data_IF_440750543659
#
_entry.id   IF_440750543659
#
_cell.length_a   1.000
_cell.length_b   1.000
_cell.length_c   1.000
_cell.angle_alpha   90.00
_cell.angle_beta   90.00
_cell.angle_gamma   90.00
#
_symmetry.space_group_name_H-M   'P 1'
#
loop_
_entity.id
_entity.type
_entity.pdbx_description
1 polymer ?
#
# COMPACT_ATOMS: atom_id res chain seq x y z
N UNK A 1 -12.34 -29.93 12.54
CA UNK A 1 -11.41 -29.80 11.26
C UNK A 1 -10.00 -29.15 12.02
N UNK A 2 -9.07 -29.28 10.80
CA UNK A 2 -7.77 -29.06 11.00
C UNK A 2 -7.37 -27.36 11.38
N UNK A 3 -6.40 -26.77 11.47
CA UNK A 3 -6.60 -25.39 11.94
C UNK A 3 -6.16 -24.48 10.34
N UNK A 4 -5.42 -25.40 9.41
CA UNK A 4 -5.47 -24.68 7.91
C UNK A 4 -7.16 -24.37 7.62
N UNK A 5 -8.24 -25.34 7.71
CA UNK A 5 -9.29 -25.16 7.60
C UNK A 5 -9.92 -24.22 7.76
N UNK A 6 -9.67 -23.98 9.10
CA UNK A 6 -10.49 -22.91 10.85
C UNK A 6 -10.22 -21.66 10.18
N UNK A 7 -8.79 -21.32 9.98
CA UNK A 7 -8.29 -20.61 8.95
C UNK A 7 -9.14 -19.68 8.16
N UNK A 8 -9.05 -20.83 6.83
CA UNK A 8 -9.32 -20.19 5.20
C UNK A 8 -10.93 -20.12 5.73
N UNK A 9 -11.49 -20.79 6.63
CA UNK A 9 -12.87 -20.37 6.45
C UNK A 9 -13.10 -19.00 7.64
N UNK A 10 -12.23 -18.79 8.52
CA UNK A 10 -12.57 -17.44 8.97
C UNK A 10 -11.96 -15.96 7.96
N UNK A 11 -11.02 -16.36 7.61
CA UNK A 11 -10.62 -15.59 6.10
C UNK A 11 -12.04 -15.60 5.19
N UNK A 12 -12.43 -16.13 5.12
CA UNK A 12 -13.78 -16.48 3.92
C UNK A 12 -14.64 -15.47 4.65
N UNK A 13 -14.67 -15.26 5.75
CA UNK A 13 -15.99 -15.16 6.48
C UNK A 13 -16.12 -13.47 6.73
N UNK A 14 -14.68 -12.85 6.85
CA UNK A 14 -14.42 -11.49 7.33
C UNK A 14 -13.85 -10.81 6.00
N UNK A 15 -13.25 -11.13 4.92
CA UNK A 15 -12.47 -10.48 4.01
C UNK A 15 -13.67 -10.36 2.54
N UNK A 16 -13.52 -9.71 2.20
CA UNK A 16 -14.11 -9.07 0.12
C UNK A 16 -12.68 -9.56 -0.66
N UNK A 17 -11.80 -10.18 -0.26
CA UNK A 17 -10.29 -10.43 -1.24
C UNK A 17 -9.18 -10.89 -0.60
N UNK A 18 -8.48 -12.31 -1.10
CA UNK A 18 -7.83 -12.66 -0.64
C UNK A 18 -6.48 -12.83 -1.95
N UNK A 19 -5.50 -12.30 -1.68
CA UNK A 19 -4.07 -12.47 -2.49
C UNK A 19 -2.78 -13.46 -1.23
N UNK A 20 -2.46 -14.19 -2.69
CA UNK A 20 -1.30 -14.96 -2.31
C UNK A 20 -0.16 -15.28 -2.99
N UNK A 21 1.14 -15.86 -2.55
CA UNK A 21 2.09 -15.87 -2.97
C UNK A 21 2.11 -17.34 -2.25
N UNK A 22 2.43 -18.71 -3.37
CA UNK A 22 2.26 -19.96 -2.62
C UNK A 22 3.89 -20.06 -1.72
N UNK A 23 3.56 -20.86 -0.73
CA UNK A 23 4.64 -21.16 -0.06
C UNK A 23 4.34 -21.70 1.32
N UNK A 24 5.47 -23.04 2.16
CA UNK A 24 5.16 -23.29 3.10
C UNK A 24 4.93 -22.57 4.65
N UNK A 25 4.64 -22.40 5.14
CA UNK A 25 2.86 -23.41 5.04
C UNK A 25 1.81 -22.85 4.79
N UNK A 26 1.26 -21.98 4.32
CA UNK A 26 1.01 -21.08 4.08
C UNK A 26 -0.15 -21.48 2.89
N UNK A 27 0.41 -22.37 2.26
CA UNK A 27 -0.18 -22.77 0.36
C UNK A 27 -2.09 -23.15 0.79
N UNK A 28 -2.20 -24.37 1.58
CA UNK A 28 -3.54 -24.81 1.92
C UNK A 28 -4.46 -23.40 2.08
N UNK A 29 -3.77 -22.86 2.97
CA UNK A 29 -4.59 -21.66 3.47
C UNK A 29 -5.26 -20.94 2.34
N UNK A 30 -4.30 -20.34 1.56
CA UNK A 30 -4.57 -19.54 0.28
C UNK A 30 -5.71 -20.56 -0.78
N UNK A 31 -5.10 -21.83 -0.39
CA UNK A 31 -6.03 -22.43 -1.52
C UNK A 31 -7.56 -22.47 -1.13
N UNK A 32 -7.36 -22.72 0.01
CA UNK A 32 -8.89 -22.84 0.58
C UNK A 32 -9.69 -21.31 0.67
N UNK A 33 -9.03 -20.30 0.75
CA UNK A 33 -9.83 -19.01 0.51
C UNK A 33 -9.99 -18.93 -0.73
N UNK A 34 -9.86 -19.48 -1.76
CA UNK A 34 -9.44 -19.21 -3.00
C UNK A 34 -8.90 -17.86 -3.29
N UNK A 35 -7.55 -18.08 -3.20
CA UNK A 35 -6.67 -16.69 -2.85
C UNK A 35 -6.26 -16.41 -4.07
N UNK A 36 -6.14 -15.48 -4.67
CA UNK A 36 -5.83 -14.88 -6.08
C UNK A 36 -4.10 -14.52 -5.83
N UNK A 37 -3.77 -15.23 -6.67
CA UNK A 37 -2.09 -16.06 -7.06
C UNK A 37 -1.44 -14.47 -7.83
N UNK A 38 -0.58 -13.47 -7.06
CA UNK A 38 0.41 -12.69 -7.11
C UNK A 38 1.54 -13.23 -7.89
N UNK A 39 2.50 -12.49 -8.28
CA UNK A 39 3.75 -12.22 -9.19
C UNK A 39 4.92 -12.27 -8.02
N UNK A 40 4.07 -11.57 -7.06
CA UNK A 40 5.15 -11.36 -5.82
C UNK A 40 4.57 -10.70 -4.71
N UNK A 41 5.02 -10.65 -3.23
CA UNK A 41 3.97 -10.75 -1.97
C UNK A 41 4.08 -9.36 -2.03
N UNK A 42 5.25 -8.24 -2.83
CA UNK A 42 4.90 -7.23 -2.23
C UNK A 42 3.48 -6.57 -3.09
N UNK A 43 3.53 -7.04 -4.65
CA UNK A 43 2.19 -6.30 -5.37
C UNK A 43 0.65 -7.34 -4.64
N UNK A 44 0.82 -8.36 -4.24
CA UNK A 44 -0.25 -8.89 -2.77
C UNK A 44 -0.59 -7.91 -2.20
N UNK A 45 0.13 -7.34 -1.22
CA UNK A 45 -0.07 -5.87 -0.26
C UNK A 45 -0.32 -5.01 -1.25
N UNK A 46 -0.10 -4.59 -2.29
CA UNK A 46 -0.20 -3.69 -2.92
C UNK A 46 -1.57 -3.27 -3.24
N UNK A 47 -2.26 -4.80 -4.26
CA UNK A 47 -3.37 -5.27 -4.15
C UNK A 47 -4.47 -5.14 -3.20
N UNK A 48 -4.30 -5.27 -1.83
CA UNK A 48 -4.87 -5.22 -0.72
C UNK A 48 -5.21 -3.80 -0.21
N UNK A 49 -4.25 -3.04 -0.52
CA UNK A 49 -4.08 -1.82 0.14
C UNK A 49 -4.88 -1.09 -0.94
N UNK A 50 -5.06 -1.57 -2.49
CA UNK A 50 -6.04 -0.92 -2.89
C UNK A 50 -7.44 -0.92 -2.83
N UNK A 51 -7.77 -2.66 -2.84
CA UNK A 51 -9.01 -3.04 -2.58
C UNK A 51 -9.11 -1.78 -1.25
N UNK A 52 -8.60 -2.14 -0.12
CA UNK A 52 -8.76 -1.42 1.17
C UNK A 52 -9.62 0.09 0.65
N UNK A 53 -8.94 0.92 0.14
CA UNK A 53 -8.81 2.32 -0.66
C UNK A 53 -9.93 2.23 -1.58
N UNK A 54 -10.35 1.17 -1.84
CA UNK A 54 -11.85 1.25 -2.42
C UNK A 54 -12.74 0.55 -1.58
N UNK A 55 -12.54 0.46 0.03
CA UNK A 55 -13.72 -0.05 0.99
C UNK A 55 -13.71 -1.78 1.29
N UNK A 56 -12.96 -2.02 0.70
CA UNK A 56 -13.45 -3.45 0.62
C UNK A 56 -12.06 -4.62 1.41
N UNK A 57 -12.22 -4.97 2.15
CA UNK A 57 -11.69 -5.75 3.47
C UNK A 57 -10.38 -6.65 2.46
N UNK A 58 -9.24 -6.87 2.70
CA UNK A 58 -8.41 -7.57 1.71
C UNK A 58 -7.56 -8.31 2.82
N UNK A 59 -7.59 -9.86 2.66
CA UNK A 59 -6.63 -10.50 3.36
C UNK A 59 -5.07 -10.89 1.90
N UNK A 60 -4.17 -10.94 2.90
CA UNK A 60 -2.88 -11.06 2.08
C UNK A 60 -2.15 -12.39 3.18
N UNK A 61 -1.86 -13.32 2.12
CA UNK A 61 -1.34 -14.83 2.69
C UNK A 61 -0.19 -14.90 2.33
N UNK A 62 0.69 -14.83 2.86
CA UNK A 62 2.27 -15.27 2.50
C UNK A 62 2.88 -16.13 4.07
N UNK A 63 4.15 -16.78 3.08
CA UNK A 63 4.78 -17.11 4.39
C UNK A 63 6.13 -15.75 4.64
N UNK A 64 6.27 -16.43 6.14
CA UNK A 64 7.15 -15.25 6.82
C UNK A 64 8.33 -14.46 5.58
N UNK A 65 9.15 -15.52 5.56
CA UNK A 65 10.19 -14.51 4.39
C UNK A 65 9.98 -13.68 3.37
N UNK A 66 8.49 -13.98 2.56
CA UNK A 66 7.65 -12.76 2.29
C UNK A 66 7.26 -11.63 2.54
N UNK A 67 7.35 -11.49 3.71
CA UNK A 67 7.08 -10.21 4.58
C UNK A 67 8.41 -8.95 4.55
N UNK A 68 9.37 -9.69 3.97
CA UNK A 68 10.65 -9.09 3.62
C UNK A 68 9.89 -8.55 2.55
N UNK A 69 9.66 -8.95 1.50
CA UNK A 69 9.50 -8.13 0.61
C UNK A 69 8.38 -6.97 0.70
N UNK A 70 7.62 -6.92 1.27
CA UNK A 70 6.76 -6.46 1.95
C UNK A 70 6.92 -4.96 2.78
N UNK A 71 7.96 -5.09 2.96
CA UNK A 71 8.60 -4.05 4.56
C UNK A 71 8.30 -2.77 4.00
N UNK A 72 8.71 -2.51 3.00
CA UNK A 72 8.83 -1.01 2.77
C UNK A 72 7.20 -0.61 2.42
N UNK A 73 6.69 -1.26 1.72
CA UNK A 73 4.79 -0.81 1.46
C UNK A 73 4.39 -0.75 2.71
N UNK A 74 4.64 -2.02 4.05
CA UNK A 74 4.19 -2.37 5.35
C UNK A 74 4.04 -1.01 5.80
N UNK A 75 5.46 -0.29 6.24
CA UNK A 75 5.87 1.10 6.68
C UNK A 75 5.04 1.83 6.33
N UNK A 76 5.13 1.55 5.15
CA UNK A 76 4.15 3.37 4.17
C UNK A 76 2.95 3.24 4.70
N UNK A 77 2.13 1.96 4.44
CA UNK A 77 0.96 2.01 4.68
C UNK A 77 -0.14 2.15 6.90
N UNK A 78 1.53 1.98 7.20
CA UNK A 78 1.02 2.05 8.72
C UNK A 78 1.07 3.99 8.85
N UNK A 79 1.57 4.55 8.29
CA UNK A 79 1.38 6.25 7.96
C UNK A 79 0.47 6.67 6.98
N UNK A 80 0.26 6.46 5.56
CA UNK A 80 -0.73 6.32 4.73
C UNK A 80 -2.16 5.80 5.43
N UNK A 81 -1.73 4.79 6.03
CA UNK A 81 -3.35 4.23 6.12
C UNK A 81 -4.13 2.85 5.58
N UNK A 82 -5.02 2.16 6.09
CA UNK A 82 -6.02 1.90 5.28
C UNK A 82 -7.37 2.26 5.24
N UNK A 83 -8.46 2.15 4.51
CA UNK A 83 -10.17 2.39 4.93
C UNK A 83 -10.57 1.58 5.33
N UNK A 84 -10.36 0.19 4.26
CA UNK A 84 -11.12 -0.85 4.98
C UNK A 84 -9.84 -1.73 5.90
N UNK A 85 -10.21 -2.70 6.18
CA UNK A 85 -9.24 -3.65 7.01
C UNK A 85 -8.53 -4.35 6.07
N UNK A 86 -6.74 -4.61 6.64
CA UNK A 86 -6.22 -5.45 5.33
C UNK A 86 -5.26 -6.39 6.65
N UNK A 87 -5.38 -7.23 6.39
CA UNK A 87 -4.96 -8.46 7.46
C UNK A 87 -3.76 -8.95 6.52
N UNK A 88 -2.15 -9.22 7.25
CA UNK A 88 -1.47 -9.94 6.12
C UNK A 88 -1.30 -11.54 7.55
N UNK A 89 -1.49 -12.54 6.57
CA UNK A 89 -1.67 -13.66 6.88
C UNK A 89 -0.13 -13.99 7.19
N UNK A 90 0.89 -14.44 7.68
CA UNK A 90 2.57 -14.87 7.88
C UNK A 90 2.59 -15.86 8.51
N UNK A 91 2.59 -17.07 7.99
CA UNK A 91 3.18 -18.51 8.09
C UNK A 91 4.78 -18.68 8.36
N UNK A 92 4.45 -18.39 9.59
CA UNK A 92 6.32 -18.76 10.37
C UNK A 92 6.64 -20.43 10.45
N UNK A 93 7.86 -20.42 9.57
CA UNK A 93 8.20 -21.96 9.18
C UNK A 93 9.28 -21.87 10.58
N UNK A 94 8.88 -21.74 11.78
CA UNK A 94 9.56 -21.94 13.13
C UNK A 94 11.23 -23.23 12.64
N UNK A 95 10.64 -24.25 12.32
CA UNK A 95 11.76 -25.36 12.28
C UNK A 95 12.17 -25.67 11.22
N UNK A 96 11.72 -24.25 10.18
CA UNK A 96 12.96 -24.16 8.71
C UNK A 96 12.56 -25.84 7.60
N UNK A 97 11.72 -25.89 7.90
CA UNK A 97 11.20 -26.94 6.95
C UNK A 97 10.67 -27.24 5.44
N UNK A 98 10.40 -26.11 5.22
CA UNK A 98 10.51 -25.61 4.03
C UNK A 98 10.96 -24.24 3.48
N UNK A 99 11.68 -23.71 4.02
CA UNK A 99 12.25 -22.10 4.40
C UNK A 99 14.28 -22.14 4.26
N UNK A 100 14.40 -21.35 3.64
CA UNK A 100 16.05 -21.22 3.66
C UNK A 100 16.26 -20.82 5.30
N UNK A 101 15.59 -20.41 5.98
CA UNK A 101 16.06 -19.80 7.38
C UNK A 101 14.70 -19.64 8.10
N UNK A 102 15.00 -19.62 9.39
CA UNK A 102 13.72 -19.43 10.88
C UNK A 102 13.36 -17.73 10.66
N UNK A 103 12.59 -17.26 10.58
CA UNK A 103 12.31 -15.59 10.74
C UNK A 103 11.03 -15.72 11.74
N UNK A 104 10.84 -14.98 12.87
CA UNK A 104 9.83 -14.44 13.87
C UNK A 104 9.21 -13.01 13.01
N UNK A 105 7.91 -13.60 12.00
CA UNK A 105 6.75 -12.45 11.56
C UNK A 105 6.75 -10.75 12.94
N UNK A 106 6.74 -11.21 14.32
CA UNK A 106 6.73 -10.43 15.08
C UNK A 106 7.37 -8.74 15.03
N UNK A 107 8.54 -9.02 14.67
CA UNK A 107 9.17 -8.20 14.44
C UNK A 107 8.42 -7.09 13.26
N UNK A 108 8.01 -7.31 12.62
CA UNK A 108 7.62 -6.64 11.98
C UNK A 108 6.47 -5.76 12.19
N UNK A 109 5.64 -6.27 13.44
CA UNK A 109 4.72 -5.24 14.51
C UNK A 109 5.67 -3.83 14.60
N UNK A 110 7.01 -4.07 15.27
CA UNK A 110 7.66 -3.10 16.11
C UNK A 110 8.08 -2.19 14.48
N UNK A 111 8.85 -3.29 13.29
CA UNK A 111 9.29 -2.27 12.79
C UNK A 111 8.34 -0.88 11.96
N UNK A 112 7.20 -1.74 11.77
CA UNK A 112 5.84 -0.71 11.66
C UNK A 112 5.45 0.25 11.68
N UNK A 113 4.74 -0.63 13.42
CA UNK A 113 4.34 -0.02 14.12
C UNK A 113 2.68 -0.28 13.89
N UNK A 114 2.60 -1.92 13.59
CA UNK A 114 1.43 -2.39 13.28
C UNK A 114 0.92 -3.45 14.22
N UNK A 115 -0.10 -3.55 14.48
CA UNK A 115 -0.95 -4.75 15.27
C UNK A 115 -0.48 -6.28 15.19
N UNK A 116 0.39 -7.19 15.96
CA UNK A 116 0.63 -8.35 15.60
C UNK A 116 -0.50 -9.37 16.46
N UNK A 117 -1.02 -9.93 16.15
CA UNK A 117 -1.89 -11.06 16.57
C UNK A 117 -0.93 -12.74 16.58
N UNK A 118 -1.13 -13.15 17.52
CA UNK A 118 -0.63 -15.25 17.56
C UNK A 118 -1.50 -15.61 18.32
N UNK A 119 -2.72 -15.79 17.77
CA UNK A 119 -3.64 -17.41 18.31
C UNK A 119 -3.54 -18.49 18.39
N UNK A 120 -3.93 -19.13 19.01
CA UNK A 120 -4.07 -20.48 19.30
C UNK A 120 -5.07 -20.82 18.01
N UNK A 121 -4.91 -22.21 17.48
CA UNK A 121 -6.23 -22.83 16.81
C UNK A 121 -7.51 -22.58 17.29
N UNK A 122 -7.97 -22.22 18.59
CA UNK A 122 -8.94 -22.55 19.29
C UNK A 122 -9.34 -20.84 18.82
N UNK A 123 -8.59 -19.54 18.60
CA UNK A 123 -8.99 -18.34 18.91
C UNK A 123 -8.75 -18.06 17.12
N UNK A 124 -8.33 -18.62 15.86
CA UNK A 124 -8.73 -18.26 14.58
C UNK A 124 -9.82 -17.54 14.18
N UNK A 125 -10.90 -17.77 14.41
CA UNK A 125 -12.09 -16.92 14.11
C UNK A 125 -12.49 -15.92 14.72
N UNK A 126 -12.08 -15.70 16.12
CA UNK A 126 -11.80 -14.49 16.69
C UNK A 126 -11.01 -13.61 16.37
N UNK A 127 -9.62 -13.91 16.63
CA UNK A 127 -8.73 -13.37 15.73
C UNK A 127 -8.76 -12.56 14.48
N UNK A 128 -8.82 -13.13 13.33
CA UNK A 128 -9.38 -13.38 12.16
C UNK A 128 -10.18 -11.40 12.17
N UNK A 129 -11.68 -12.12 12.61
CA UNK A 129 -12.46 -11.15 12.88
C UNK A 129 -11.51 -9.71 13.45
N UNK A 130 -11.68 -9.74 14.57
CA UNK A 130 -10.81 -9.06 15.61
C UNK A 130 -9.64 -8.38 15.15
N UNK A 131 -8.61 -8.57 14.05
CA UNK A 131 -7.33 -7.79 13.26
C UNK A 131 -7.73 -7.38 12.04
N UNK A 132 -9.06 -7.60 11.21
CA UNK A 132 -10.17 -6.65 10.49
C UNK A 132 -10.67 -5.46 11.14
N UNK A 133 -11.26 -5.77 12.11
CA UNK A 133 -11.46 -4.28 13.15
C UNK A 133 -10.35 -3.63 13.62
N UNK A 134 -9.47 -4.09 14.31
CA UNK A 134 -8.33 -3.31 14.65
C UNK A 134 -7.61 -2.37 13.68
N UNK A 135 -7.35 -3.51 12.62
CA UNK A 135 -6.79 -2.64 10.98
C UNK A 135 -7.76 -1.58 10.60
N UNK A 136 -8.67 -0.93 10.88
CA UNK A 136 -9.53 0.01 10.12
C UNK A 136 -9.82 0.65 11.25
N UNK A 137 -9.52 0.54 12.86
CA UNK A 137 -10.14 1.61 13.99
C UNK A 137 -8.61 2.49 13.71
N UNK A 138 -7.35 1.37 13.94
CA UNK A 138 -6.22 2.23 13.69
C UNK A 138 -5.77 3.03 12.61
N UNK A 139 -6.06 2.42 11.33
CA UNK A 139 -5.95 2.81 10.35
C UNK A 139 -4.60 2.46 9.77
N UNK A 140 -4.36 1.25 10.13
CA UNK A 140 -3.01 0.37 9.95
C UNK A 140 -3.12 -1.42 9.66
N UNK A 141 -2.59 -1.78 8.71
CA UNK A 141 -2.57 -3.18 7.94
C UNK A 141 -2.12 -4.14 9.84
N UNK A 142 -2.85 -4.75 9.70
CA UNK A 142 -2.98 -5.74 10.94
C UNK A 142 -2.24 -7.19 10.48
N UNK A 143 -1.23 -7.64 11.13
CA UNK A 143 -0.55 -9.23 10.90
C UNK A 143 -1.32 -10.20 12.16
N UNK A 144 -2.09 -11.42 11.44
CA UNK A 144 -1.80 -12.39 12.32
C UNK A 144 -0.41 -13.66 11.96
N UNK A 145 -0.03 -13.94 12.86
CA UNK A 145 1.33 -14.97 12.50
C UNK A 145 0.75 -15.98 13.09
N UNK A 146 1.03 -17.32 12.46
CA UNK A 146 0.70 -18.42 12.84
C UNK A 146 1.71 -19.35 12.55
N UNK A 147 2.06 -20.31 13.30
CA UNK A 147 3.53 -21.17 13.46
C UNK A 147 2.65 -22.10 12.54
N UNK A 148 3.73 -22.33 12.26
CA UNK A 148 3.36 -23.94 10.96
C UNK A 148 2.48 -25.46 11.40
N UNK A 149 3.44 -25.98 12.36
CA UNK A 149 3.14 -26.57 13.51
C UNK A 149 1.03 -26.54 14.23
N UNK A 150 0.71 -25.63 13.91
CA UNK A 150 -0.93 -25.23 13.93
C UNK A 150 -1.30 -25.52 13.39
N UNK A 151 -1.45 -25.48 12.04
CA UNK A 151 -2.10 -25.83 10.87
C UNK A 151 -2.71 -26.93 11.04
N UNK A 152 -1.67 -28.54 10.96
CA UNK A 152 -2.24 -29.79 11.31
C UNK A 152 -3.29 -29.90 12.39
N UNK A 153 -3.00 -29.02 13.68
CA UNK A 153 -3.76 -29.35 14.79
C UNK A 153 -5.23 -28.86 14.40
N UNK A 154 -6.07 -30.04 15.73
CA UNK A 154 -7.66 -29.73 15.49
C UNK A 154 -7.84 -28.64 15.70
N UNK A 155 -8.69 -27.58 14.98
CA UNK A 155 -9.42 -26.45 15.62
C UNK A 155 -10.43 -26.46 15.81
N UNK A 156 -11.18 -25.55 16.46
CA UNK A 156 -12.38 -25.33 16.90
C UNK A 156 -12.93 -23.68 16.25
N UNK A 157 -13.94 -23.36 16.88
CA UNK A 157 -14.66 -22.27 16.60
C UNK A 157 -15.30 -22.31 15.05
N UNK A 158 -16.74 -21.41 15.17
CA UNK A 158 -17.05 -20.63 13.90
C UNK A 158 -16.66 -19.35 13.42
N UNK A 159 -16.75 -19.04 12.39
CA UNK A 159 -16.43 -17.60 11.82
C UNK A 159 -16.91 -16.99 12.21
N UNK A 160 -17.13 -15.63 12.71
CA UNK A 160 -17.69 -14.99 13.64
C UNK A 160 -18.37 -14.19 12.13
N UNK A 161 -19.39 -13.14 12.85
CA UNK A 161 -20.16 -12.41 12.07
C UNK A 161 -19.24 -10.95 11.74
N UNK A 162 -18.98 -11.08 10.76
CA UNK A 162 -18.24 -9.59 9.89
C UNK A 162 -19.01 -8.26 10.44
N UNK A 163 -18.12 -7.50 11.39
CA UNK A 163 -18.33 -6.35 11.39
C UNK A 163 -17.32 -5.15 10.64
N UNK A 164 -18.26 -4.61 10.20
CA UNK A 164 -17.35 -3.36 9.35
C UNK A 164 -17.44 -2.04 9.88
N UNK A 165 -15.98 -1.57 10.18
CA UNK A 165 -16.06 0.05 10.66
C UNK A 165 -16.49 1.03 10.07
N UNK A 166 -17.29 1.86 10.47
CA UNK A 166 -18.43 2.68 9.53
C UNK A 166 -17.44 4.01 9.71
N UNK A 167 -16.32 3.78 10.50
CA UNK A 167 -16.60 5.77 10.63
C UNK A 167 -15.44 6.62 9.38
N UNK A 168 -15.99 7.03 9.30
CA UNK A 168 -15.19 7.95 8.12
C UNK A 168 -14.17 8.70 8.28
N UNK A 169 -13.06 8.55 7.14
CA UNK A 169 -11.97 9.12 7.53
C UNK A 169 -11.75 10.34 7.78
N UNK A 170 -10.83 11.12 8.81
CA UNK A 170 -11.07 12.93 8.51
C UNK A 170 -9.66 13.00 7.23
N UNK A 171 -10.33 14.54 6.59
CA UNK A 171 -10.08 15.12 5.61
C UNK A 171 -8.05 15.27 6.25
N UNK A 172 -7.84 14.85 5.19
CA UNK A 172 -5.60 14.65 6.02
C UNK A 172 -5.04 15.97 4.71
N UNK A 173 -5.61 15.90 3.81
CA UNK A 173 -5.18 16.89 2.58
C UNK A 173 -4.26 17.72 3.13
N UNK A 174 -4.94 18.53 4.31
CA UNK A 174 -4.48 19.85 4.58
C UNK A 174 -3.03 19.46 5.36
N UNK A 175 -2.44 18.11 5.44
CA UNK A 175 -1.59 17.21 6.92
C UNK A 175 -0.04 17.76 5.80
N UNK A 176 0.80 18.37 6.21
CA UNK A 176 1.80 18.28 5.98
C UNK A 176 2.37 16.63 5.95
N UNK A 177 3.51 16.23 5.00
CA UNK A 177 3.78 14.96 5.14
C UNK A 177 4.55 14.33 7.29
N UNK A 178 5.00 15.69 7.78
CA UNK A 178 4.95 15.44 9.21
C UNK A 178 3.69 15.45 9.99
N UNK A 179 3.07 16.37 9.43
CA UNK A 179 1.45 16.01 10.16
C UNK A 179 1.09 14.63 9.75
N UNK A 180 1.06 14.00 8.89
CA UNK A 180 0.68 12.67 8.07
C UNK A 180 1.23 11.79 9.47
N UNK A 181 3.01 12.12 9.57
CA UNK A 181 3.58 11.00 10.64
C UNK A 181 3.03 11.06 11.85
N UNK A 182 2.57 12.37 12.05
CA UNK A 182 2.79 13.01 13.79
C UNK A 182 0.84 12.36 14.02
N UNK A 183 0.08 12.44 12.81
CA UNK A 183 -1.45 11.88 13.10
C UNK A 183 -1.66 10.46 12.97
N UNK A 184 -0.50 9.56 12.28
CA UNK A 184 -0.52 7.93 12.34
C UNK A 184 0.09 7.72 13.81
N UNK A 185 0.96 9.01 14.32
CA UNK A 185 1.53 8.78 15.64
C UNK A 185 0.49 8.33 16.63
N UNK A 186 -0.56 9.61 16.85
CA UNK A 186 -1.83 9.43 17.75
C UNK A 186 -2.35 8.26 17.27
N UNK A 187 -3.02 7.67 16.32
CA UNK A 187 -3.37 6.27 16.21
C UNK A 187 -2.63 5.28 16.95
N UNK A 188 -1.22 5.32 16.64
CA UNK A 188 -0.69 4.18 16.77
C UNK A 188 -0.67 4.02 18.51
N UNK A 189 -0.54 5.69 19.30
CA UNK A 189 -0.66 5.70 20.93
C UNK A 189 -1.87 5.21 21.38
N UNK A 190 -2.86 5.38 20.66
CA UNK A 190 -4.32 4.38 20.75
C UNK A 190 -4.68 3.21 20.91
N UNK A 191 -3.74 2.57 19.74
CA UNK A 191 -3.81 0.92 19.10
C UNK A 191 -2.29 0.87 20.90
N UNK A 192 -1.97 1.33 20.94
CA UNK A 192 -1.36 0.62 22.44
C UNK A 192 -1.71 1.34 23.95
N UNK A 193 -3.09 2.05 23.85
CA UNK A 193 -3.79 2.20 24.71
C UNK A 193 -4.43 0.94 24.83
N UNK A 194 -5.26 0.93 23.80
CA UNK A 194 -6.74 -0.31 23.79
C UNK A 194 -5.81 -1.80 23.74
N UNK A 195 -4.29 -1.71 23.39
CA UNK A 195 -3.28 -3.24 23.90
C UNK A 195 -3.73 -3.46 24.98
N UNK A 196 -3.60 -2.59 26.14
CA UNK A 196 -3.96 -2.80 27.37
C UNK A 196 -4.98 -3.38 27.62
N UNK A 197 -6.03 -3.51 27.01
CA UNK A 197 -7.39 -4.30 27.16
C UNK A 197 -8.08 -5.14 25.95
N UNK A 198 -6.87 -5.05 25.27
CA UNK A 198 -7.03 -6.00 23.89
C UNK A 198 -6.97 -7.58 24.35
N UNK A 199 -7.07 -8.48 23.18
CA UNK A 199 -7.06 -9.66 23.48
C UNK A 199 -5.65 -10.80 23.97
N UNK A 200 -5.92 -11.81 24.15
CA UNK A 200 -4.63 -12.55 24.70
C UNK A 200 -3.82 -12.70 23.94
N UNK A 201 -4.31 -12.82 22.33
CA UNK A 201 -3.80 -13.36 21.11
C UNK A 201 -3.63 -11.91 20.67
N UNK A 202 -3.27 -11.02 21.26
CA UNK A 202 -2.45 -9.48 20.79
C UNK A 202 -0.50 -9.47 21.16
N UNK A 203 0.12 -10.05 20.24
CA UNK A 203 1.07 -9.55 20.65
C UNK A 203 1.77 -8.52 20.71
N UNK A 204 1.55 -7.33 19.46
CA UNK A 204 2.08 -6.51 19.54
C UNK A 204 0.74 -5.08 19.15
N UNK A 205 0.72 -4.10 20.01
CA UNK A 205 1.84 -4.05 20.53
C UNK A 205 2.16 -4.75 22.12
N UNK A 206 2.70 -4.41 23.04
CA UNK A 206 2.61 -5.42 23.98
C UNK A 206 1.42 -4.63 25.39
N UNK A 207 0.91 -5.38 25.95
CA UNK A 207 0.04 -4.64 27.05
C UNK A 207 1.10 -4.17 28.22
N UNK A 208 1.69 -4.34 28.06
CA UNK A 208 2.64 -4.02 29.18
C UNK A 208 3.87 -3.12 29.02
N UNK A 209 4.20 -2.21 29.04
CA UNK A 209 5.40 -1.53 28.52
C UNK A 209 4.96 -0.52 26.96
N UNK A 210 4.86 0.74 26.89
CA UNK A 210 4.82 1.60 25.64
C UNK A 210 5.42 1.09 24.83
N UNK A 211 4.43 0.48 23.35
CA UNK A 211 5.59 -0.35 21.97
C UNK A 211 6.26 0.96 21.67
N UNK A 212 7.49 1.10 21.96
CA UNK A 212 8.71 1.37 21.21
C UNK A 212 7.85 1.56 19.18
N UNK A 213 7.66 2.09 18.85
CA UNK A 213 7.31 2.73 17.30
C UNK A 213 8.74 2.85 16.94
N UNK A 214 8.72 2.54 15.27
CA UNK A 214 9.87 2.70 14.79
C UNK A 214 9.84 4.40 14.45
N UNK A 215 8.87 5.02 14.39
CA UNK A 215 9.17 6.83 14.37
C UNK A 215 9.93 7.50 15.40
N UNK A 216 10.94 8.33 14.71
CA UNK A 216 11.43 9.10 15.55
C UNK A 216 11.03 10.31 15.86
N UNK A 217 9.22 10.43 15.55
CA UNK A 217 8.48 11.92 15.65
C UNK A 217 7.96 11.88 17.22
N UNK A 218 8.46 12.79 18.20
CA UNK A 218 7.70 12.33 19.07
C UNK A 218 6.21 13.13 19.11
N UNK A 219 5.66 12.74 19.55
CA UNK A 219 3.44 13.66 19.64
C UNK A 219 4.09 13.92 21.25
N UNK A 220 3.74 15.59 21.19
CA UNK A 220 3.83 16.40 22.23
C UNK A 220 2.89 16.86 22.81
N UNK A 221 1.19 16.26 22.14
CA UNK A 221 0.15 16.50 22.79
C UNK A 221 -0.22 18.30 21.40
N UNK A 222 0.62 18.53 20.99
CA UNK A 222 0.50 19.47 19.49
C UNK A 222 -1.15 19.11 18.46
N UNK A 223 -1.31 19.66 17.99
CA UNK A 223 -2.25 18.94 16.52
C UNK A 223 -1.48 19.02 15.29
N UNK A 224 -1.70 17.67 14.70
CA UNK A 224 -0.73 16.93 13.42
C UNK A 224 -0.70 18.75 12.29
N UNK A 225 0.63 19.06 12.00
CA UNK A 225 0.95 20.03 11.03
C UNK A 225 0.06 19.54 9.87
N UNK A 226 -0.62 21.09 9.83
CA UNK A 226 -1.08 21.61 8.08
C UNK A 226 -0.16 22.38 7.64
N UNK A 227 -0.38 21.98 6.16
CA UNK A 227 0.32 23.19 5.01
C UNK A 227 0.48 24.39 5.43
N UNK A 228 -1.48 25.00 6.18
CA UNK A 228 -1.42 26.42 6.42
C UNK A 228 -0.71 26.68 7.67
N UNK A 229 -0.90 25.39 8.75
CA UNK A 229 0.52 25.80 10.18
C UNK A 229 2.03 25.91 9.39
N UNK A 230 2.25 25.65 8.63
CA UNK A 230 3.76 25.58 8.72
C UNK A 230 4.03 26.66 7.36
N UNK A 231 3.12 27.42 6.62
CA UNK A 231 3.35 28.32 5.85
C UNK A 231 3.59 28.13 4.70
N UNK A 232 3.63 26.92 4.23
CA UNK A 232 4.20 26.91 3.24
C UNK A 232 4.14 25.15 2.63
N UNK A 233 4.37 24.81 1.38
CA UNK A 233 4.03 23.93 0.72
C UNK A 233 5.25 23.58 -0.21
N UNK A 234 5.73 22.34 -0.21
CA UNK A 234 6.92 21.98 -1.79
C UNK A 234 5.89 21.66 -2.54
N UNK A 235 6.25 22.15 -4.24
CA UNK A 235 5.72 21.96 -5.42
C UNK A 235 6.81 21.70 -6.45
N UNK A 236 6.34 21.21 -7.48
CA UNK A 236 7.65 20.70 -8.67
C UNK A 236 7.97 22.26 -8.67
N UNK A 237 9.19 21.77 -9.82
CA UNK A 237 9.82 22.96 -10.17
C UNK A 237 9.44 23.82 -11.49
N UNK A 238 10.15 25.43 -11.08
CA UNK A 238 9.85 26.54 -12.44
C UNK A 238 9.96 25.88 -13.41
N UNK A 239 9.02 25.72 -14.52
CA UNK A 239 8.88 25.13 -15.87
C UNK A 239 9.23 23.52 -16.26
N UNK A 240 9.07 22.82 -15.04
CA UNK A 240 8.94 21.61 -15.11
C UNK A 240 8.05 20.97 -16.30
N UNK A 241 8.25 20.65 -17.20
CA UNK A 241 7.88 19.59 -18.64
C UNK A 241 6.46 19.79 -18.00
N UNK A 242 6.40 18.90 -16.77
CA UNK A 242 5.08 17.71 -16.59
C UNK A 242 4.09 18.47 -15.98
N UNK A 243 4.28 20.02 -16.02
CA UNK A 243 3.15 20.43 -15.47
C UNK A 243 1.58 20.53 -16.52
N UNK A 244 1.38 20.45 -17.59
CA UNK A 244 0.57 20.53 -18.48
C UNK A 244 -0.34 19.18 -18.05
N UNK A 245 0.71 18.16 -18.20
CA UNK A 245 -0.23 16.38 -17.64
C UNK A 245 -0.23 16.59 -16.00
N UNK A 246 -0.01 17.24 -15.56
CA UNK A 246 -0.71 17.58 -14.37
C UNK A 246 -1.79 18.23 -14.60
N UNK A 247 -1.76 19.24 -14.77
CA UNK A 247 -3.13 20.05 -15.02
C UNK A 247 -4.54 19.70 -15.71
N UNK A 248 -4.08 18.55 -16.93
CA UNK A 248 -4.80 17.90 -17.70
C UNK A 248 -5.49 16.96 -16.24
N UNK A 249 -4.86 16.32 -15.71
CA UNK A 249 -4.71 15.33 -14.61
C UNK A 249 -6.32 15.92 -13.44
N UNK A 250 -5.79 16.86 -13.34
CA UNK A 250 -6.79 17.68 -12.56
C UNK A 250 -8.04 18.04 -12.77
N UNK A 251 -7.85 18.43 -14.29
CA UNK A 251 -9.23 19.13 -14.94
C UNK A 251 -9.90 18.18 -15.06
N UNK A 252 -9.43 16.75 -15.76
CA UNK A 252 -10.54 15.57 -15.30
C UNK A 252 -10.37 14.86 -14.63
N UNK A 253 -10.86 15.74 -13.57
CA UNK A 253 -10.91 14.86 -11.88
C UNK A 253 -10.15 13.80 -11.95
N UNK A 254 -9.12 13.26 -12.28
CA UNK A 254 -8.23 12.00 -11.73
C UNK A 254 -7.72 12.16 -10.58
N UNK A 255 -8.26 10.94 -9.66
CA UNK A 255 -7.73 11.06 -8.25
C UNK A 255 -6.28 10.18 -8.72
N UNK A 256 -5.47 9.86 -9.05
CA UNK A 256 -4.13 9.14 -9.03
C UNK A 256 -3.70 8.25 -7.72
N UNK A 257 -3.29 7.18 -7.86
CA UNK A 257 -2.20 7.18 -6.49
C UNK A 257 -0.67 7.53 -7.20
N UNK A 258 -0.58 8.13 -6.52
CA UNK A 258 0.64 8.43 -6.99
C UNK A 258 2.19 7.82 -6.23
N UNK A 259 3.52 7.51 -6.94
CA UNK A 259 4.40 7.05 -5.96
C UNK A 259 5.13 8.39 -5.29
N UNK A 260 6.14 7.65 -4.90
CA UNK A 260 7.40 8.33 -4.15
C UNK A 260 8.76 8.56 -4.95
N UNK A 261 8.56 9.89 -5.44
CA UNK A 261 9.19 11.18 -5.94
C UNK A 261 8.47 12.09 -6.26
N UNK A 262 8.55 12.88 -7.68
CA UNK A 262 7.90 13.79 -7.86
C UNK A 262 6.85 13.73 -8.29
N UNK A 263 6.18 12.56 -8.39
CA UNK A 263 4.72 12.23 -8.48
C UNK A 263 4.00 12.75 -7.07
N UNK A 264 4.58 12.37 -5.93
CA UNK A 264 3.87 12.72 -5.06
C UNK A 264 3.65 14.21 -4.37
N UNK A 265 4.35 15.19 -5.31
CA UNK A 265 4.48 16.30 -5.01
C UNK A 265 3.02 16.87 -5.81
N UNK A 266 2.03 16.11 -6.22
CA UNK A 266 0.21 16.41 -6.56
C UNK A 266 -0.48 16.30 -5.84
N UNK A 267 -0.16 15.52 -4.57
CA UNK A 267 -0.43 15.64 -3.07
C UNK A 267 -0.90 16.93 -2.59
N UNK A 268 0.53 18.11 -2.70
CA UNK A 268 0.30 19.05 -2.41
C UNK A 268 -0.46 20.23 -3.11
N UNK A 269 -0.66 21.33 -2.67
CA UNK A 269 -1.27 22.50 -2.85
C UNK A 269 0.25 22.71 -4.23
N UNK A 270 -0.91 23.54 -5.50
CA UNK A 270 -2.06 24.02 -5.81
C UNK A 270 -2.97 22.52 -6.09
N UNK A 271 -2.43 21.70 -6.37
CA UNK A 271 -3.08 19.96 -7.16
C UNK A 271 -4.19 19.31 -6.05
N UNK A 272 -3.65 18.79 -4.90
CA UNK A 272 -4.16 18.22 -3.77
C UNK A 272 -5.09 17.18 -4.87
N UNK A 273 -4.46 16.51 -5.87
CA UNK A 273 -5.77 15.42 -6.48
C UNK A 273 -4.83 14.14 -5.99
N UNK A 274 -4.02 13.50 -5.37
CA UNK A 274 -3.28 12.08 -4.69
C UNK A 274 -4.20 11.55 -4.33
N UNK A 275 -5.15 10.56 -4.50
CA UNK A 275 -5.89 9.72 -3.94
C UNK A 275 -4.83 9.15 -2.53
N UNK A 276 -3.73 8.16 -2.83
CA UNK A 276 -2.84 7.90 -1.75
C UNK A 276 -1.32 8.07 -2.39
N UNK A 277 -0.63 7.81 -1.49
CA UNK A 277 0.89 7.29 -1.62
C UNK A 277 1.06 6.37 -0.66
N UNK A 278 1.91 5.39 -0.63
CA UNK A 278 2.68 3.82 -0.38
C UNK A 278 4.09 3.91 -0.39
N UNK A 279 4.51 3.53 -1.17
CA UNK A 279 5.97 2.83 -1.20
C UNK A 279 6.44 3.20 -2.99
N UNK A 280 7.84 3.33 -2.99
CA UNK A 280 8.22 3.32 -4.41
C UNK A 280 8.19 2.59 -5.24
N UNK A 281 7.36 2.66 -6.19
CA UNK A 281 6.61 1.31 -7.42
C UNK A 281 5.64 1.17 -7.36
N UNK A 282 4.92 1.43 -5.99
CA UNK A 282 3.74 0.68 -5.48
C UNK A 282 2.47 0.89 -6.28
N UNK A 283 2.43 2.12 -6.78
CA UNK A 283 1.65 3.11 -7.04
C UNK A 283 0.37 2.27 -8.70
N UNK A 284 1.23 0.92 -9.32
CA UNK A 284 0.31 0.68 -10.58
C UNK A 284 -0.88 -0.44 -9.81
N UNK A 285 0.20 -1.42 -8.75
CA UNK A 285 -0.59 -2.56 -8.24
C UNK A 285 -1.97 -1.85 -7.35
N UNK A 286 -1.63 -0.57 -6.37
CA UNK A 286 -2.49 -0.30 -5.60
C UNK A 286 -3.75 0.58 -6.71
N UNK A 287 -3.20 1.21 -7.74
CA UNK A 287 -4.55 1.88 -8.57
C UNK A 287 -5.11 0.83 -9.37
N UNK A 288 -4.86 -0.06 -9.95
CA UNK A 288 -5.36 -1.46 -10.59
C UNK A 288 -6.88 -2.16 -9.73
N UNK A 289 -6.66 -2.02 -8.18
CA UNK A 289 -7.90 -2.54 -7.49
C UNK A 289 -8.50 -1.26 -6.55
N UNK A 290 -7.86 -0.21 -6.88
CA UNK A 290 -8.85 1.48 -6.59
C UNK A 290 -9.40 2.37 -7.30
N UNK A 291 -8.35 3.76 -7.60
CA UNK A 291 -8.65 4.02 -8.73
C UNK A 291 -8.47 4.17 -10.07
N UNK A 292 -7.87 3.29 -10.31
CA UNK A 292 -7.67 2.69 -11.83
C UNK A 292 -6.75 3.49 -12.71
N UNK A 293 -6.30 4.51 -11.60
CA UNK A 293 -4.98 5.60 -12.41
C UNK A 293 -3.86 5.91 -11.60
N UNK A 294 -2.69 5.12 -11.88
CA UNK A 294 -1.55 5.59 -11.35
C UNK A 294 -0.57 6.89 -11.74
N UNK A 295 -0.05 7.23 -11.08
CA UNK A 295 1.38 8.10 -11.50
C UNK A 295 2.33 8.28 -11.05
N UNK A 296 3.25 7.90 -11.90
CA UNK A 296 4.83 7.21 -11.88
C UNK A 296 5.71 8.08 -12.30
N UNK A 297 6.85 8.01 -11.50
CA UNK A 297 8.44 8.37 -12.25
C UNK A 297 8.76 7.34 -13.24
N UNK A 298 9.78 7.45 -14.67
CA UNK A 298 10.52 6.16 -14.45
C UNK A 298 10.98 5.31 -14.01
N UNK A 299 11.95 5.53 -12.90
CA UNK A 299 12.84 5.19 -11.51
C UNK A 299 11.85 4.16 -10.82
N UNK A 300 10.81 5.03 -10.50
CA UNK A 300 9.90 4.28 -9.28
C UNK A 300 9.25 2.84 -10.02
N UNK A 301 8.70 3.01 -11.79
CA UNK A 301 8.57 1.66 -12.47
C UNK A 301 9.61 0.71 -12.44
N UNK A 302 10.86 0.90 -12.82
CA UNK A 302 12.04 0.12 -12.45
C UNK A 302 11.90 -0.68 -11.09
N UNK A 303 11.56 0.52 -10.63
CA UNK A 303 12.10 -0.26 -8.58
C UNK A 303 11.55 -1.41 -8.49
N UNK A 304 10.32 -1.34 -8.46
CA UNK A 304 9.35 -2.65 -8.18
C UNK A 304 8.10 -2.38 -9.08
N UNK A 305 7.78 -1.65 -9.96
CA UNK A 305 6.36 -1.33 -10.58
C UNK A 305 6.11 -2.08 -11.79
N UNK A 306 7.13 -2.83 -12.52
CA UNK A 306 7.51 -3.53 -13.71
C UNK A 306 6.89 -4.77 -13.23
N UNK A 307 6.75 -5.04 -11.98
CA UNK A 307 6.55 -6.56 -11.71
C UNK A 307 4.89 -6.14 -11.60
N UNK A 308 4.31 -5.71 -10.72
CA UNK A 308 2.79 -5.17 -11.26
C UNK A 308 2.33 -5.09 -12.54
N UNK A 309 2.75 -4.10 -12.96
CA UNK A 309 2.53 -3.96 -14.74
C UNK A 309 2.00 -5.71 -14.96
N UNK A 310 3.40 -6.60 -15.18
CA UNK A 310 3.43 -7.50 -15.80
C UNK A 310 2.05 -8.67 -15.02
N UNK A 311 1.75 -8.37 -13.62
CA UNK A 311 0.60 -9.17 -13.57
C UNK A 311 -0.52 -8.52 -13.61
N UNK A 312 -0.67 -7.31 -13.93
CA UNK A 312 -1.68 -6.53 -14.06
C UNK A 312 -2.77 -7.07 -15.65
N UNK A 313 -1.11 -6.84 -16.48
CA UNK A 313 -1.36 -7.58 -18.01
C UNK A 313 -2.26 -8.84 -17.65
N UNK A 314 -1.42 -9.80 -16.69
CA UNK A 314 -1.55 -11.08 -17.08
C UNK A 314 -3.05 -11.87 -16.54
N UNK A 315 -3.30 -10.47 -15.70
CA UNK A 315 -5.14 -10.64 -14.89
C UNK A 315 -5.79 -9.92 -15.66
N UNK A 316 -5.46 -8.88 -16.61
CA UNK A 316 -6.43 -8.27 -17.65
C UNK A 316 -7.15 -7.38 -16.67
N UNK A 317 -6.65 -6.57 -15.64
CA UNK A 317 -6.76 -5.69 -14.84
C UNK A 317 -7.01 -3.94 -15.65
N UNK A 318 -7.57 -2.85 -14.87
CA UNK A 318 -7.68 -2.09 -15.54
C UNK A 318 -6.54 -1.08 -15.31
N UNK A 319 -6.28 -0.43 -15.46
CA UNK A 319 -4.87 0.65 -15.39
C UNK A 319 -4.65 1.94 -16.22
N UNK A 320 -5.07 2.92 -16.19
CA UNK A 320 -4.15 4.28 -16.42
C UNK A 320 -2.70 4.08 -15.88
N UNK A 321 -1.88 4.36 -16.37
CA UNK A 321 -0.35 4.34 -15.81
C UNK A 321 0.19 5.48 -16.71
N UNK A 322 0.43 6.35 -15.91
CA UNK A 322 0.96 7.73 -16.42
C UNK A 322 2.67 7.83 -15.54
N UNK A 323 2.80 7.90 -16.99
CA UNK A 323 4.80 7.66 -16.70
C UNK A 323 5.25 9.22 -17.05
N UNK A 324 6.42 9.19 -15.60
CA UNK A 324 6.92 10.83 -16.08
C UNK A 324 8.44 10.60 -16.27
N UNK A 325 8.19 11.00 -17.30
CA UNK A 325 9.67 10.59 -17.62
C UNK A 325 10.91 11.08 -18.41
N UNK A 326 11.54 11.51 -17.19
CA UNK A 326 12.79 12.53 -17.50
C UNK A 326 14.45 12.03 -17.52
N UNK A 327 14.39 10.92 -17.11
CA UNK A 327 15.82 10.10 -17.36
C UNK A 327 16.57 10.09 -16.04
N UNK A 328 15.63 10.93 -15.00
CA UNK A 328 16.43 11.51 -14.01
C UNK A 328 15.92 11.15 -12.44
N UNK A 329 16.54 10.91 -11.29
CA UNK A 329 16.10 10.75 -9.99
C UNK A 329 15.82 12.00 -9.73
N UNK A 330 15.28 12.96 -10.22
CA UNK A 330 14.95 14.18 -9.72
C UNK A 330 15.09 14.53 -8.16
N UNK A 331 14.19 13.66 -7.23
CA UNK A 331 14.23 14.28 -5.78
C UNK A 331 15.65 13.48 -5.13
N UNK A 332 15.99 12.47 -5.60
CA UNK A 332 17.26 11.77 -4.56
C UNK A 332 18.68 11.77 -5.21
N UNK A 333 19.18 13.09 -6.27
CA UNK A 333 20.41 14.03 -6.10
C UNK A 333 20.59 13.89 -7.51
N UNK A 334 19.35 13.61 -8.52
CA UNK A 334 19.49 13.79 -9.94
C UNK A 334 20.49 13.19 -10.69
N UNK A 335 20.75 11.90 -10.29
CA UNK A 335 21.30 10.99 -11.11
C UNK A 335 20.80 10.37 -12.62
N UNK A 336 21.19 10.19 -13.67
CA UNK A 336 20.33 9.46 -14.36
C UNK A 336 20.07 8.47 -14.17
N UNK A 337 18.42 7.78 -14.73
CA UNK A 337 18.08 6.57 -14.52
C UNK A 337 18.09 5.74 -16.02
N UNK A 338 18.01 4.94 -16.22
CA UNK A 338 18.16 3.79 -17.17
C UNK A 338 16.79 3.82 -17.83
N UNK A 339 16.72 3.88 -19.32
CA UNK A 339 16.11 3.85 -20.72
C UNK A 339 14.85 2.63 -20.14
N UNK A 340 13.74 3.14 -19.72
CA UNK A 340 12.95 1.60 -19.44
C UNK A 340 11.61 1.93 -20.35
N UNK A 341 11.75 1.97 -21.49
CA UNK A 341 10.99 1.59 -22.64
C UNK A 341 10.90 0.51 -23.16
N UNK A 342 12.19 0.18 -23.26
CA UNK A 342 12.69 -1.33 -23.44
C UNK A 342 11.67 -2.27 -23.07
N UNK A 343 11.74 -2.38 -21.38
CA UNK A 343 11.23 -3.32 -20.74
C UNK A 343 9.45 -3.15 -20.70
N UNK A 344 9.19 -2.05 -21.25
CA UNK A 344 7.73 -2.14 -21.39
C UNK A 344 6.77 -2.33 -22.63
N UNK A 345 7.90 -2.36 -24.09
CA UNK A 345 7.78 -2.72 -25.24
C UNK A 345 6.64 -3.92 -25.33
N UNK A 346 6.48 -4.90 -24.70
CA UNK A 346 5.57 -5.83 -24.62
C UNK A 346 4.02 -5.02 -24.47
N UNK A 347 3.75 -4.02 -23.65
CA UNK A 347 2.86 -3.38 -22.94
C UNK A 347 1.99 -2.38 -23.94
N UNK A 348 3.00 -2.35 -25.03
CA UNK A 348 2.66 -1.05 -25.84
C UNK A 348 2.55 0.42 -25.44
N UNK A 349 3.30 1.06 -24.65
CA UNK A 349 3.02 2.29 -24.49
C UNK A 349 2.82 3.07 -25.62
N UNK A 350 2.12 4.37 -24.74
CA UNK A 350 1.92 5.61 -25.61
C UNK A 350 2.61 6.45 -25.07
N UNK A 351 3.35 6.70 -26.23
CA UNK A 351 4.67 8.09 -25.76
C UNK A 351 4.06 9.17 -26.39
N UNK A 352 4.07 10.51 -25.46
CA UNK A 352 3.60 11.41 -25.72
C UNK A 352 4.90 12.42 -25.36
N UNK A 353 5.49 13.45 -26.12
CA UNK A 353 6.23 14.69 -25.71
C UNK A 353 5.39 15.37 -24.13
N UNK A 354 5.95 15.59 -23.18
CA UNK A 354 5.50 16.49 -22.42
C UNK A 354 4.70 18.07 -22.79
N UNK A 355 5.13 18.43 -23.76
CA UNK A 355 4.72 19.66 -24.39
C UNK A 355 3.29 19.31 -25.46
N UNK A 356 2.85 17.71 -25.85
CA UNK A 356 2.20 17.47 -26.38
C UNK A 356 0.93 17.19 -26.09
N UNK A 357 0.08 18.37 -25.55
CA UNK A 357 -1.18 18.24 -24.65
C UNK A 357 -2.11 17.62 -25.27
N UNK A 358 -2.17 17.54 -26.73
CA UNK A 358 -3.05 16.59 -26.86
C UNK A 358 -3.13 15.63 -27.50
N UNK A 359 -1.82 14.76 -27.27
CA UNK A 359 -1.62 13.83 -27.17
C UNK A 359 -2.05 13.02 -25.74
N UNK A 360 -1.72 13.40 -24.95
CA UNK A 360 -1.85 13.66 -23.57
C UNK A 360 -3.12 13.47 -23.50
N UNK A 361 -4.08 14.67 -23.86
CA UNK A 361 -5.65 14.94 -23.00
C UNK A 361 -6.17 13.67 -23.99
N UNK A 362 -6.40 13.65 -25.33
CA UNK A 362 -6.61 12.20 -26.18
C UNK A 362 -6.33 11.22 -25.51
N UNK A 363 -5.43 10.67 -24.99
CA UNK A 363 -5.02 9.32 -24.42
C UNK A 363 -5.90 9.30 -22.89
N UNK A 364 -5.95 10.10 -22.20
CA UNK A 364 -6.19 10.71 -20.96
C UNK A 364 -8.09 10.12 -21.50
N UNK A 365 -8.76 10.79 -22.08
CA UNK A 365 -10.12 10.33 -22.69
C UNK A 365 -10.28 9.54 -23.38
N UNK A 366 -9.22 8.96 -24.04
CA UNK A 366 -9.50 7.39 -24.69
C UNK A 366 -9.83 6.41 -23.65
N UNK A 367 -8.79 6.37 -22.55
CA UNK A 367 -9.11 5.30 -21.80
C UNK A 367 -10.62 5.21 -21.06
N UNK A 368 -11.27 6.56 -20.36
CA UNK A 368 -12.05 6.39 -20.04
C UNK A 368 -13.18 5.86 -20.92
N UNK A 369 -13.40 6.45 -22.59
CA UNK A 369 -14.40 5.86 -23.32
C UNK A 369 -14.54 4.46 -23.77
N UNK A 370 -13.14 3.72 -23.78
CA UNK A 370 -13.12 2.83 -24.20
C UNK A 370 -13.41 1.24 -23.01
N UNK A 371 -14.30 1.40 -22.58
CA UNK A 371 -14.59 0.33 -21.15
C UNK A 371 -13.72 -0.33 -20.24
N UNK A 372 -11.88 0.47 -20.47
CA UNK A 372 -10.98 -0.01 -19.20
C UNK A 372 -10.61 -0.97 -19.58
N UNK A 373 -8.92 -0.98 -19.57
CA UNK A 373 -8.35 -1.56 -20.09
C UNK A 373 -6.74 -1.81 -19.45
N UNK A 374 -5.51 -2.08 -19.58
CA UNK A 374 -4.24 -1.35 -18.90
C UNK A 374 -3.56 -0.62 -20.36
N UNK A 375 -3.41 0.69 -20.14
CA UNK A 375 -3.06 2.10 -20.72
C UNK A 375 -1.95 2.64 -20.04
N UNK A 376 -0.62 2.66 -21.09
CA UNK A 376 0.72 3.03 -20.16
C UNK A 376 0.48 4.91 -21.04
N UNK A 377 0.18 5.06 -20.12
CA UNK A 377 0.68 6.74 -21.24
C UNK A 377 2.43 7.25 -20.38
N UNK A 378 3.21 7.52 -21.38
CA UNK A 378 5.08 7.35 -21.09
C UNK A 378 5.32 8.67 -21.36
N UNK A 379 5.09 9.61 -20.21
CA UNK A 379 5.28 11.20 -20.90
C UNK A 379 6.92 12.04 -20.87
N UNK A 380 7.47 11.63 -22.21
CA UNK A 380 8.82 12.62 -22.17
C UNK A 380 9.21 13.62 -21.98
N UNK A 381 9.93 14.05 -20.89
CA UNK A 381 10.19 15.54 -20.99
C UNK A 381 11.41 15.50 -20.13
N UNK A 382 12.30 16.90 -20.31
CA UNK A 382 13.68 17.40 -19.77
C UNK A 382 13.49 18.29 -18.64
N UNK A 383 14.26 17.84 -17.35
CA UNK A 383 14.35 18.86 -16.21
C UNK A 383 14.96 19.76 -16.79
N UNK A 384 14.36 21.04 -16.41
CA UNK A 384 15.18 22.20 -16.48
C UNK A 384 16.78 22.21 -15.95
N UNK A 385 17.78 22.50 -16.67
CA UNK A 385 18.99 22.22 -15.54
C UNK A 385 19.24 23.32 -14.70
N UNK A 386 19.39 22.47 -13.22
CA UNK A 386 19.46 23.49 -12.13
C UNK A 386 18.32 23.11 -11.49
N UNK A 387 17.26 22.69 -11.69
CA UNK A 387 15.93 22.48 -11.33
C UNK A 387 15.93 22.07 -10.10
N UNK A 388 15.36 22.82 -9.24
CA UNK A 388 15.35 23.07 -7.57
C UNK A 388 13.24 22.82 -7.00
N UNK A 389 13.28 21.63 -6.92
CA UNK A 389 11.41 22.11 -6.24
C UNK A 389 11.02 23.06 -5.65
N UNK A 390 10.38 23.80 -6.23
CA UNK A 390 9.75 24.74 -5.19
C UNK A 390 8.99 24.77 -4.13
N UNK A 391 9.24 26.24 -3.39
CA UNK A 391 8.18 26.31 -2.27
C UNK A 391 7.57 27.51 -2.38
N UNK A 392 5.87 26.98 -2.20
CA UNK A 392 4.74 28.12 -2.23
C UNK A 392 4.31 28.16 -1.15
N UNK A 393 4.03 29.96 -0.65
CA UNK A 393 3.44 30.02 0.34
C UNK A 393 1.76 29.38 0.61
N UNK A 394 1.59 29.51 1.23
CA UNK A 394 0.09 29.07 1.95
C UNK A 394 -0.91 29.17 2.45
#
# INVERSE_FOLDING_TARGET
MNGEDALSRALVASADRWYAVPGYPVTGIAAGCGAEITVNEKVALEYALGDSLSGRRAAVILKNVGLNACADTLVAAAVEGTRAGVVIVAGDDEEVSGSQHAQDSRCYGRVAGVPVFSPLPEEFAESVETAFQTSERFWRPAIIRIASGMLTQPAGGVPLERKDFQQPRPDERDLTMRGRTQAAEYRRMDLCSWASSGPRYLTHPPRAGGGNGCTTIRVTGEPPQTVHARGYARTFCTGCPFLPALHLLREKELAPVCDIGCAVLAKNPPYSFCAASYALGSSPAVAATSTGVALTGDYALLHSGINALIDIAEKNRDLLLVVLANGTMGMTGGQPTPEVRPYLAWAHPVVCAADDTACIEENLLSWKAQGKGLCILYIVGDCPPGAHHETMEC
#
